data_IF_532696248097
#
_entry.id   IF_532696248097
#
_cell.length_a   1.000
_cell.length_b   1.000
_cell.length_c   1.000
_cell.angle_alpha   90.00
_cell.angle_beta   90.00
_cell.angle_gamma   90.00
#
_symmetry.space_group_name_H-M   'P 1'
#
loop_
_entity.id
_entity.type
_entity.pdbx_description
1 polymer ?
#
# COMPACT_ATOMS: atom_id res chain seq x y z
N UNK A 1 -13.53 65.43 -31.11
CA UNK A 1 -12.87 64.35 -29.95
C UNK A 1 -11.55 64.89 -29.99
N UNK A 2 -11.01 64.96 -28.56
CA UNK A 2 -9.57 65.55 -28.18
C UNK A 2 -8.62 64.25 -27.89
N UNK A 3 -7.40 65.02 -28.09
CA UNK A 3 -6.15 64.53 -27.60
C UNK A 3 -5.84 64.07 -26.30
N UNK A 4 -5.10 63.09 -26.20
CA UNK A 4 -3.72 62.32 -25.06
C UNK A 4 -4.05 62.96 -23.84
N UNK A 5 -4.17 62.75 -22.68
CA UNK A 5 -3.55 62.40 -21.37
C UNK A 5 -2.88 61.63 -20.60
N UNK A 6 -1.45 61.93 -20.31
CA UNK A 6 -0.87 61.00 -19.69
C UNK A 6 -1.35 60.38 -18.01
N UNK A 7 -0.77 59.34 -17.83
CA UNK A 7 -1.11 58.50 -16.62
C UNK A 7 0.06 58.05 -16.05
N UNK A 8 0.20 58.47 -14.71
CA UNK A 8 1.35 58.63 -13.67
C UNK A 8 1.70 57.03 -13.46
N UNK A 9 2.89 56.92 -12.78
CA UNK A 9 3.29 55.73 -12.50
C UNK A 9 2.91 55.50 -10.98
N UNK A 10 2.65 54.29 -10.57
CA UNK A 10 2.64 53.83 -9.08
C UNK A 10 2.90 52.60 -9.00
N UNK A 11 4.18 52.19 -8.29
CA UNK A 11 4.79 51.48 -8.12
C UNK A 11 3.79 49.99 -7.04
N UNK A 12 4.49 49.02 -7.43
CA UNK A 12 3.67 47.78 -6.61
C UNK A 12 4.11 48.08 -4.93
N UNK A 13 3.42 47.82 -3.88
CA UNK A 13 3.33 47.70 -2.31
C UNK A 13 4.12 46.31 -2.18
N UNK A 14 4.90 46.46 -1.61
CA UNK A 14 6.19 45.26 -0.86
C UNK A 14 4.91 44.50 0.07
N UNK A 15 5.65 43.21 -0.12
CA UNK A 15 5.08 42.44 1.01
C UNK A 15 4.99 42.33 2.47
N UNK A 16 3.57 42.32 3.44
CA UNK A 16 4.42 42.03 4.62
C UNK A 16 5.16 41.12 5.34
N UNK A 17 6.20 41.46 5.77
CA UNK A 17 7.00 40.37 6.78
C UNK A 17 6.38 40.26 8.37
N UNK A 18 5.41 39.45 8.63
CA UNK A 18 5.03 38.94 9.76
C UNK A 18 4.48 37.77 9.81
N UNK A 19 5.17 36.80 10.60
CA UNK A 19 4.68 35.22 11.07
C UNK A 19 3.94 35.35 12.07
N UNK A 20 2.84 34.94 11.97
CA UNK A 20 1.94 34.81 13.12
C UNK A 20 2.80 33.16 14.00
N UNK A 21 2.75 33.54 14.89
CA UNK A 21 3.53 32.70 15.76
C UNK A 21 2.25 31.14 15.98
N UNK A 22 2.98 30.15 15.40
CA UNK A 22 2.48 29.25 15.16
C UNK A 22 2.79 28.52 16.61
N UNK A 23 1.67 28.56 17.78
CA UNK A 23 1.24 27.35 18.55
C UNK A 23 1.17 26.05 18.63
N UNK A 24 2.53 25.29 19.08
CA UNK A 24 2.12 23.61 19.04
C UNK A 24 0.52 23.28 19.17
N UNK A 25 0.57 22.70 18.39
CA UNK A 25 -0.91 21.53 18.47
C UNK A 25 -0.57 20.57 19.75
N UNK A 26 -1.08 20.59 20.75
CA UNK A 26 -0.91 19.29 21.76
C UNK A 26 -1.28 17.81 21.05
N UNK A 27 0.04 16.91 21.65
CA UNK A 27 0.06 15.97 20.91
C UNK A 27 -1.59 15.05 21.18
N UNK A 28 -2.31 14.90 20.60
CA UNK A 28 -3.34 13.92 20.50
C UNK A 28 -3.29 12.25 21.49
N UNK A 29 -3.81 12.46 22.09
CA UNK A 29 -3.38 11.46 23.08
C UNK A 29 -3.95 10.37 22.51
N UNK A 30 -2.85 8.96 22.55
CA UNK A 30 -3.40 7.28 22.21
C UNK A 30 -4.34 6.68 22.08
N UNK A 31 -5.09 7.14 21.15
CA UNK A 31 -6.32 6.27 20.45
C UNK A 31 -5.77 4.71 20.55
N UNK A 32 -6.39 3.92 21.58
CA UNK A 32 -6.12 2.69 21.48
C UNK A 32 -6.30 1.63 20.31
N UNK A 33 -5.89 1.70 19.07
CA UNK A 33 -6.21 1.09 17.90
C UNK A 33 -6.32 -0.05 17.94
N UNK A 34 -7.42 -0.50 17.74
CA UNK A 34 -8.37 -1.83 17.69
C UNK A 34 -7.12 -2.53 17.24
N UNK A 35 -6.25 -3.81 17.78
CA UNK A 35 -4.96 -3.79 16.95
C UNK A 35 -5.96 -5.34 16.44
N UNK A 36 -6.34 -5.58 15.19
CA UNK A 36 -6.91 -6.96 15.03
C UNK A 36 -5.51 -7.49 14.06
N UNK A 37 -4.83 -8.41 14.79
CA UNK A 37 -4.47 -9.43 14.21
C UNK A 37 -4.99 -10.22 13.27
N UNK A 38 -4.58 -10.67 12.01
CA UNK A 38 -5.46 -11.48 10.59
C UNK A 38 -4.11 -12.51 10.99
N UNK A 39 -4.85 -13.90 10.74
CA UNK A 39 -3.34 -15.10 10.59
C UNK A 39 -4.12 -15.30 8.99
N UNK A 40 -3.32 -14.88 8.12
CA UNK A 40 -3.89 -15.42 6.20
C UNK A 40 -3.40 -17.25 6.56
N UNK A 41 -4.03 -17.54 6.44
CA UNK A 41 -3.97 -18.97 6.36
C UNK A 41 -4.52 -19.70 4.56
N UNK A 42 -4.54 -20.05 3.93
CA UNK A 42 -4.73 -20.72 2.50
C UNK A 42 -4.93 -22.45 2.85
N UNK A 43 -6.16 -22.35 3.30
CA UNK A 43 -6.76 -24.03 3.11
C UNK A 43 -7.91 -23.72 2.26
N UNK A 44 -7.22 -23.89 1.19
CA UNK A 44 -8.14 -24.57 -0.35
C UNK A 44 -8.10 -26.16 0.08
N UNK A 45 -9.31 -26.25 0.54
CA UNK A 45 -10.31 -27.73 0.21
C UNK A 45 -10.83 -27.71 -1.09
N UNK A 46 -9.63 -27.95 -1.79
CA UNK A 46 -10.08 -28.61 -3.48
C UNK A 46 -9.08 -29.39 -3.76
N UNK A 47 -9.61 -30.98 -3.88
CA UNK A 47 -9.12 -32.10 -4.61
C UNK A 47 -8.00 -31.90 -5.25
N UNK A 48 -6.98 -32.76 -4.44
CA UNK A 48 -5.63 -33.62 -5.05
C UNK A 48 -4.78 -33.07 -6.42
N UNK A 49 -4.90 -31.60 -6.53
CA UNK A 49 -3.73 -30.78 -7.65
C UNK A 49 -2.85 -30.59 -6.54
N UNK A 50 -1.46 -30.52 -6.88
CA UNK A 50 -0.65 -29.63 -6.31
C UNK A 50 -0.99 -28.39 -6.70
N UNK A 51 -1.74 -27.35 -5.26
CA UNK A 51 -1.42 -26.06 -6.57
C UNK A 51 0.33 -25.25 -6.01
N UNK A 52 0.96 -25.63 -6.96
CA UNK A 52 2.45 -25.36 -6.98
C UNK A 52 2.62 -23.80 -6.95
N UNK A 53 2.00 -22.84 -6.14
CA UNK A 53 1.84 -21.60 -5.86
C UNK A 53 3.42 -21.59 -4.77
N UNK A 54 3.95 -20.36 -5.30
CA UNK A 54 4.88 -20.34 -4.06
C UNK A 54 5.12 -20.29 -2.60
N UNK A 55 4.12 -19.94 -2.32
CA UNK A 55 3.28 -19.43 -0.94
C UNK A 55 2.43 -20.93 -0.29
N UNK A 56 2.31 -21.83 -1.04
CA UNK A 56 1.86 -23.15 -0.53
C UNK A 56 2.04 -23.56 0.69
N UNK A 57 1.39 -24.08 1.85
CA UNK A 57 1.36 -24.64 3.58
C UNK A 57 1.75 -23.31 4.21
N UNK A 58 2.41 -21.99 3.69
CA UNK A 58 2.92 -20.51 4.59
C UNK A 58 1.48 -20.16 5.47
N UNK A 59 1.97 -20.08 6.90
CA UNK A 59 1.30 -18.99 7.60
C UNK A 59 1.81 -17.57 7.84
N UNK A 60 0.91 -17.15 7.46
CA UNK A 60 1.43 -15.52 7.05
C UNK A 60 0.62 -14.87 8.24
N UNK A 61 1.01 -13.87 9.11
CA UNK A 61 0.94 -13.27 9.80
C UNK A 61 0.57 -11.57 9.67
N UNK A 62 -0.57 -10.98 9.54
CA UNK A 62 -0.63 -9.74 9.09
C UNK A 62 -1.86 -8.74 10.31
N UNK A 63 -0.85 -7.68 9.67
CA UNK A 63 -2.06 -6.66 11.18
C UNK A 63 -2.65 -5.67 9.90
N UNK A 64 -4.23 -5.76 9.82
CA UNK A 64 -4.31 -4.65 9.60
C UNK A 64 -5.49 -3.30 10.40
N UNK A 65 -4.33 -2.12 10.52
CA UNK A 65 -4.67 -0.86 10.95
C UNK A 65 -5.51 -0.57 10.01
N UNK A 66 -6.52 0.01 11.28
CA UNK A 66 -7.70 0.81 10.65
C UNK A 66 -8.00 2.23 10.95
N UNK A 67 -7.69 3.59 10.37
CA UNK A 67 -7.70 4.96 11.36
C UNK A 67 -8.87 5.47 11.12
N UNK A 68 -8.91 6.14 12.15
CA UNK A 68 -10.03 6.85 12.70
C UNK A 68 -11.41 7.05 12.27
N UNK A 69 -10.59 7.81 10.72
CA UNK A 69 -11.69 8.51 10.61
C UNK A 69 -11.40 9.13 8.96
N UNK A 70 -10.03 9.01 8.29
CA UNK A 70 -9.72 8.94 6.95
C UNK A 70 -8.69 7.60 6.89
N UNK A 71 -9.18 7.03 5.40
CA UNK A 71 -8.26 6.36 5.26
C UNK A 71 -6.80 6.31 5.17
N UNK A 72 -5.91 5.40 5.66
CA UNK A 72 -4.23 6.11 5.78
C UNK A 72 -3.66 4.89 4.29
N UNK A 73 -3.51 5.36 2.69
CA UNK A 73 -3.75 5.07 1.79
C UNK A 73 -1.93 4.29 1.96
N UNK A 74 -1.54 2.85 1.72
CA UNK A 74 -0.31 2.36 1.92
C UNK A 74 0.64 2.96 0.68
N UNK A 75 1.87 3.77 0.98
CA UNK A 75 2.93 3.80 -0.22
C UNK A 75 4.05 2.81 -0.30
N UNK A 76 3.67 1.60 0.83
CA UNK A 76 4.61 0.43 -0.18
C UNK A 76 5.94 0.65 0.49
N UNK A 77 6.05 1.97 1.45
CA UNK A 77 7.67 2.49 1.98
C UNK A 77 8.10 2.16 3.08
N UNK A 78 7.83 1.29 3.89
CA UNK A 78 8.36 0.58 4.90
C UNK A 78 8.04 -0.96 4.94
N UNK A 79 9.42 -1.58 5.31
CA UNK A 79 9.39 -2.69 5.40
C UNK A 79 8.32 -3.85 5.70
N UNK A 80 7.81 -4.77 5.64
CA UNK A 80 6.61 -5.75 5.81
C UNK A 80 5.49 -4.70 5.29
N UNK A 81 5.27 -3.88 4.89
CA UNK A 81 3.77 -3.05 4.67
C UNK A 81 3.54 -4.09 3.09
N UNK A 82 2.00 -4.18 2.95
CA UNK A 82 1.61 -4.93 2.01
C UNK A 82 0.94 -3.67 0.74
N UNK A 83 2.02 -3.76 -0.34
CA UNK A 83 1.11 -2.42 -1.17
C UNK A 83 0.43 -2.97 -2.35
N UNK A 84 -0.86 -3.06 -2.56
CA UNK A 84 -1.48 -3.34 -3.44
C UNK A 84 -2.56 -2.24 -3.80
N UNK A 85 -3.10 -2.30 -5.24
CA UNK A 85 -4.28 -0.91 -5.75
C UNK A 85 -4.89 -0.86 -4.86
N UNK A 86 -5.85 -1.93 -4.39
CA UNK A 86 -7.14 -1.53 -3.57
C UNK A 86 -6.73 -1.06 -2.30
N UNK A 87 -5.81 -0.54 -1.89
CA UNK A 87 -5.16 0.00 -0.63
C UNK A 87 -4.67 0.92 -0.87
N UNK A 88 -4.58 1.89 -2.59
CA UNK A 88 -4.42 3.21 -3.08
C UNK A 88 -5.31 3.91 -2.50
N UNK A 89 -4.86 5.30 -2.59
CA UNK A 89 -5.98 6.77 -2.63
C UNK A 89 -7.31 6.50 -3.76
N UNK A 90 -8.17 6.72 -3.52
CA UNK A 90 -9.31 6.90 -4.34
C UNK A 90 -8.90 8.07 -5.37
N UNK A 91 -9.86 7.77 -6.59
CA UNK A 91 -9.77 8.55 -7.88
C UNK A 91 -8.79 8.21 -8.77
N UNK A 92 -8.18 8.90 -9.97
CA UNK A 92 -7.40 8.76 -10.79
C UNK A 92 -5.75 8.50 -10.86
N UNK A 93 -5.46 7.99 -11.44
CA UNK A 93 -3.73 7.43 -10.76
C UNK A 93 -3.07 8.81 -11.55
N UNK A 94 -2.26 9.02 -11.18
CA UNK A 94 -1.26 10.58 -11.79
C UNK A 94 -0.89 10.09 -12.78
N UNK A 95 -0.17 8.64 -12.69
CA UNK A 95 0.62 8.00 -13.32
C UNK A 95 0.20 7.27 -14.68
N UNK A 96 -1.48 7.11 -14.56
CA UNK A 96 -1.99 5.88 -15.56
C UNK A 96 -1.76 4.67 -15.14
N UNK A 97 -1.37 4.56 -14.10
CA UNK A 97 -1.00 3.01 -14.11
C UNK A 97 -1.91 2.04 -13.35
N UNK A 98 -3.24 2.74 -12.85
CA UNK A 98 -4.52 1.79 -12.33
C UNK A 98 -5.57 2.44 -12.73
N UNK A 99 -6.37 2.11 -12.70
CA UNK A 99 -7.72 2.59 -13.12
C UNK A 99 -8.42 3.16 -11.40
N UNK A 100 -9.23 3.86 -11.81
CA UNK A 100 -10.00 4.24 -10.36
C UNK A 100 -11.01 3.20 -10.17
N UNK A 101 -11.17 2.24 -10.37
CA UNK A 101 -11.88 1.17 -10.09
C UNK A 101 -11.02 0.11 -9.36
N UNK A 102 -9.71 0.04 -9.55
CA UNK A 102 -8.85 -1.10 -9.36
C UNK A 102 -8.64 -0.50 -7.76
N UNK A 103 -8.94 0.79 -7.24
CA UNK A 103 -8.35 1.58 -6.21
C UNK A 103 -9.42 1.57 -4.88
N UNK A 104 -8.75 2.24 -3.86
CA UNK A 104 -9.84 1.90 -2.00
C UNK A 104 -11.14 3.05 -3.09
N UNK A 105 -12.31 1.91 -2.83
CA UNK A 105 -13.36 2.51 -2.98
C UNK A 105 -14.29 1.72 -1.26
N UNK A 106 -15.20 2.91 -0.91
CA UNK A 106 -16.07 2.65 0.14
C UNK A 106 -16.78 1.66 0.66
N UNK A 107 -17.19 0.85 -0.90
CA UNK A 107 -17.70 -0.35 -0.94
C UNK A 107 -16.93 -2.04 -0.32
N UNK A 108 -15.35 -1.63 -0.41
CA UNK A 108 -14.17 -2.61 -0.32
C UNK A 108 -14.55 -3.17 1.43
N UNK A 109 -14.78 -4.33 1.89
CA UNK A 109 -14.85 -4.49 3.15
C UNK A 109 -13.38 -5.62 3.45
N UNK A 110 -13.18 -5.98 4.64
CA UNK A 110 -12.01 -6.42 5.12
C UNK A 110 -12.20 -7.61 3.91
N UNK A 111 -12.64 -7.97 3.99
CA UNK A 111 -13.03 -9.62 3.30
C UNK A 111 -12.46 -9.21 1.27
N UNK A 112 -12.93 -8.47 1.16
CA UNK A 112 -12.19 -8.23 -0.22
C UNK A 112 -10.89 -7.61 -0.56
N UNK A 113 -10.68 -7.10 0.62
CA UNK A 113 -9.15 -6.69 0.57
C UNK A 113 -8.31 -8.66 0.57
N UNK A 114 -8.46 -8.80 1.77
CA UNK A 114 -7.96 -10.31 2.29
C UNK A 114 -7.74 -11.38 0.78
N UNK A 115 -8.88 -11.12 0.04
CA UNK A 115 -9.17 -11.89 -1.48
C UNK A 115 -8.30 -11.12 -2.48
N UNK A 116 -7.97 -9.80 -2.82
CA UNK A 116 -6.62 -9.47 -3.21
C UNK A 116 -5.29 -9.96 -2.80
N UNK A 117 -5.42 -9.63 -1.67
CA UNK A 117 -3.80 -10.34 -1.25
C UNK A 117 -3.78 -11.87 -1.22
N UNK A 118 -4.37 -12.44 -1.14
CA UNK A 118 -4.48 -13.71 -1.31
C UNK A 118 -4.30 -14.26 -2.78
N UNK A 119 -4.47 -13.79 -3.58
CA UNK A 119 -4.90 -13.91 -5.44
C UNK A 119 -3.74 -13.33 -5.52
N UNK A 120 -2.93 -12.30 -5.18
CA UNK A 120 -1.48 -11.25 -5.50
C UNK A 120 -1.01 -12.31 -5.25
N UNK A 121 -0.42 -13.23 -4.07
CA UNK A 121 0.41 -14.29 -3.41
C UNK A 121 -0.08 -15.85 -3.99
N UNK A 122 -1.20 -16.27 -4.88
CA UNK A 122 -1.39 -16.88 -5.34
C UNK A 122 -0.85 -17.29 -6.76
N UNK A 123 -0.52 -15.87 -7.28
CA UNK A 123 0.07 -16.04 -8.98
C UNK A 123 1.35 -16.61 -8.98
N UNK A 124 1.38 -17.51 -9.72
CA UNK A 124 3.13 -18.60 -10.03
C UNK A 124 3.89 -17.76 -10.57
N UNK A 125 3.74 -16.20 -11.01
CA UNK A 125 5.15 -15.36 -10.94
C UNK A 125 4.68 -13.91 -10.28
N UNK A 126 5.43 -13.79 -9.48
CA UNK A 126 5.13 -12.35 -8.54
C UNK A 126 4.91 -11.11 -9.43
N UNK A 127 4.35 -10.21 -9.04
CA UNK A 127 3.34 -8.86 -10.15
C UNK A 127 5.38 -8.17 -9.95
N UNK A 128 5.58 -7.65 -11.30
CA UNK A 128 6.64 -6.83 -11.54
C UNK A 128 6.12 -5.55 -12.10
N UNK A 129 5.35 -4.82 -12.40
CA UNK A 129 4.84 -3.72 -12.61
C UNK A 129 5.21 -2.63 -11.45
N UNK A 130 4.07 -3.02 -10.08
CA UNK A 130 4.54 -2.46 -8.57
C UNK A 130 5.43 -2.66 -7.91
N UNK A 131 6.72 -2.78 -7.69
CA UNK A 131 6.74 -3.62 -6.62
C UNK A 131 7.90 -2.84 -5.46
N UNK A 132 6.79 -3.34 -4.33
CA UNK A 132 7.30 -2.94 -3.30
C UNK A 132 8.69 -3.19 -2.71
N UNK A 133 9.09 -4.10 -2.98
CA UNK A 133 10.40 -4.79 -2.47
C UNK A 133 11.24 -4.90 -4.04
N UNK A 134 12.07 -4.32 -4.16
CA UNK A 134 13.05 -4.03 -6.02
C UNK A 134 13.80 -5.22 -5.79
N UNK A 135 14.67 -5.20 -4.24
CA UNK A 135 15.73 -6.20 -4.52
C UNK A 135 14.82 -8.06 -4.87
N UNK A 136 13.43 -7.93 -4.29
CA UNK A 136 12.98 -9.27 -4.56
C UNK A 136 12.22 -9.03 -6.07
N UNK A 137 12.08 -8.03 -6.57
CA UNK A 137 11.67 -7.99 -8.24
C UNK A 137 12.75 -8.25 -8.83
N UNK A 138 13.70 -8.02 -8.65
CA UNK A 138 14.77 -7.96 -9.09
C UNK A 138 15.35 -9.61 -9.27
N UNK A 139 15.45 -10.12 -8.04
CA UNK A 139 15.28 -11.80 -8.22
C UNK A 139 15.00 -12.49 -8.80
N UNK A 140 13.76 -12.02 -9.24
CA UNK A 140 12.46 -12.65 -9.69
C UNK A 140 12.78 -12.48 -11.46
N UNK A 141 13.47 -11.30 -11.74
CA UNK A 141 13.62 -10.92 -12.89
C UNK A 141 14.72 -11.90 -13.59
N UNK A 142 16.09 -11.94 -12.74
CA UNK A 142 17.39 -12.00 -12.82
C UNK A 142 17.42 -13.68 -12.71
N UNK A 143 16.76 -14.12 -11.15
CA UNK A 143 17.36 -15.37 -11.01
C UNK A 143 15.85 -16.24 -10.11
N UNK A 144 15.25 -16.54 -10.86
CA UNK A 144 13.36 -17.03 -10.31
C UNK A 144 13.83 -18.20 -9.90
N UNK A 145 14.72 -18.93 -9.87
CA UNK A 145 15.17 -20.26 -9.71
C UNK A 145 15.16 -20.14 -7.98
N UNK A 146 16.14 -19.47 -7.35
CA UNK A 146 16.78 -18.89 -6.85
C UNK A 146 15.78 -18.05 -5.56
N UNK A 147 14.92 -16.99 -6.43
CA UNK A 147 13.72 -16.47 -5.78
C UNK A 147 12.78 -17.46 -5.22
N UNK A 148 11.77 -18.60 -6.11
CA UNK A 148 11.36 -19.84 -5.58
C UNK A 148 11.89 -20.86 -4.15
N UNK A 149 13.05 -21.53 -4.47
CA UNK A 149 13.78 -21.83 -3.71
C UNK A 149 13.82 -21.05 -1.94
N UNK A 150 14.19 -19.37 -2.12
CA UNK A 150 14.19 -18.74 -0.78
C UNK A 150 12.42 -18.89 -0.25
N UNK A 151 11.24 -18.32 -1.02
CA UNK A 151 9.92 -18.12 -0.40
C UNK A 151 9.69 -19.45 -0.34
N UNK A 152 9.85 -21.09 -0.63
CA UNK A 152 9.60 -22.03 -0.26
C UNK A 152 10.04 -22.41 1.03
N UNK A 153 11.21 -21.81 1.18
CA UNK A 153 12.12 -21.54 2.86
C UNK A 153 11.15 -21.11 3.85
N UNK A 154 10.96 -19.71 3.78
CA UNK A 154 10.27 -18.94 3.99
C UNK A 154 8.75 -19.40 4.40
N UNK A 155 7.95 -19.73 3.59
CA UNK A 155 6.83 -20.57 3.51
C UNK A 155 6.57 -21.82 4.74
N UNK A 156 8.01 -22.37 4.77
CA UNK A 156 7.98 -23.40 5.80
C UNK A 156 8.42 -23.17 7.05
N UNK A 157 9.18 -21.96 7.13
CA UNK A 157 9.32 -21.55 8.43
C UNK A 157 8.45 -20.60 9.07
N UNK A 158 7.72 -20.12 8.14
CA UNK A 158 7.07 -19.04 9.11
C UNK A 158 5.31 -20.24 8.99
N UNK A 159 5.35 -21.23 9.06
CA UNK A 159 4.79 -22.84 9.47
C UNK A 159 5.33 -23.37 10.79
N UNK A 160 6.57 -23.41 10.68
CA UNK A 160 6.50 -23.55 11.84
C UNK A 160 6.35 -22.66 12.85
N UNK A 161 6.66 -21.45 12.90
CA UNK A 161 6.69 -20.46 13.67
C UNK A 161 5.32 -20.33 14.52
N UNK A 162 4.07 -20.96 13.35
CA UNK A 162 2.53 -20.71 13.94
C UNK A 162 2.47 -21.84 14.97
N UNK A 163 2.58 -22.65 15.34
CA UNK A 163 3.19 -23.74 16.19
C UNK A 163 3.31 -23.78 17.12
N UNK A 164 4.67 -22.90 17.32
CA UNK A 164 5.11 -22.62 18.34
C UNK A 164 4.78 -21.41 19.58
#
# INVERSE_FOLDING_TARGET
>A
MPPTRPSTATATPPYPSSRPGSSRPDSPAKSATANSSLILRKQLMADDRPTDTLWEGAILKARLIFPPLTPVYNTGARKGEVCVSILHAPGEDQWGYEDAGERWLPVHTVETVLISVISLLSADVPDLNSPANVDAAKEVREDYPAYKKRVKRLARRSAEEAYD
#
